data_IF_525673527332
#
_entry.id   IF_525673527332
#
_cell.length_a   1.000
_cell.length_b   1.000
_cell.length_c   1.000
_cell.angle_alpha   90.00
_cell.angle_beta   90.00
_cell.angle_gamma   90.00
#
_symmetry.space_group_name_H-M   'P 1'
#
loop_
_entity.id
_entity.type
_entity.pdbx_description
1 polymer ?
#
# COMPACT_ATOMS: atom_id res chain seq x y z
N UNK A 1 -3.29 4.86 13.98
CA UNK A 1 -2.41 4.77 13.30
C UNK A 1 -1.71 6.29 13.17
N UNK A 2 -2.72 7.44 12.78
CA UNK A 2 -1.76 8.38 12.81
C UNK A 2 -1.36 9.03 13.99
N UNK A 3 -1.93 8.68 15.24
CA UNK A 3 -1.25 8.67 16.72
C UNK A 3 -0.29 8.01 16.65
N UNK A 4 -0.09 7.67 16.50
CA UNK A 4 1.34 6.24 16.78
C UNK A 4 2.23 6.99 16.14
N UNK A 5 2.22 7.40 14.50
CA UNK A 5 3.14 7.79 13.90
C UNK A 5 4.04 9.43 14.45
N UNK A 6 2.84 10.15 15.03
CA UNK A 6 3.30 11.19 15.76
C UNK A 6 4.12 10.99 16.97
N UNK A 7 4.10 10.12 17.49
CA UNK A 7 4.68 9.35 18.60
C UNK A 7 6.67 9.15 18.18
N UNK A 8 6.29 8.61 17.48
CA UNK A 8 7.35 8.43 16.37
C UNK A 8 8.37 9.16 15.68
N UNK A 9 8.42 10.26 15.40
CA UNK A 9 8.53 11.59 15.21
C UNK A 9 9.10 11.43 13.85
N UNK A 10 8.32 10.84 13.36
CA UNK A 10 8.11 10.68 11.93
C UNK A 10 7.56 11.48 11.30
N UNK A 11 8.01 12.55 9.55
CA UNK A 11 7.91 13.58 9.83
C UNK A 11 6.65 13.13 7.98
N UNK A 12 5.54 12.13 8.69
CA UNK A 12 4.37 11.63 7.93
C UNK A 12 3.24 12.57 7.96
N UNK A 13 2.52 12.77 6.96
CA UNK A 13 1.38 13.56 6.94
C UNK A 13 0.39 12.50 6.21
N UNK A 14 -0.75 12.30 7.08
CA UNK A 14 -1.60 11.59 7.10
C UNK A 14 -2.91 11.91 6.83
N UNK A 15 -3.54 11.33 5.67
CA UNK A 15 -4.83 12.17 5.27
C UNK A 15 -6.06 10.98 5.23
N UNK A 16 -7.28 11.11 4.89
CA UNK A 16 -7.93 10.11 4.49
C UNK A 16 -8.59 11.00 3.26
N UNK A 17 -8.52 10.42 2.02
CA UNK A 17 -8.82 10.38 0.50
C UNK A 17 -10.03 10.16 0.28
N UNK A 18 -10.86 10.43 0.18
CA UNK A 18 -12.35 10.21 -1.01
C UNK A 18 -11.47 9.57 -2.27
N UNK A 19 -12.38 8.60 -2.90
CA UNK A 19 -12.29 7.82 -4.57
C UNK A 19 -11.91 9.28 -5.55
N UNK A 20 -13.17 10.24 -5.20
CA UNK A 20 -13.30 11.40 -6.49
C UNK A 20 -12.15 12.07 -6.34
N UNK A 21 -11.51 12.40 -5.13
CA UNK A 21 -10.12 13.64 -4.97
C UNK A 21 -8.77 12.62 -4.69
N UNK A 22 -8.73 11.69 -5.34
CA UNK A 22 -7.85 10.45 -4.81
C UNK A 22 -6.83 11.30 -5.80
N UNK A 23 -6.82 11.58 -7.28
CA UNK A 23 -6.24 12.05 -8.24
C UNK A 23 -5.87 13.52 -8.19
N UNK A 24 -6.44 14.33 -6.99
CA UNK A 24 -5.61 15.79 -6.76
C UNK A 24 -5.16 15.28 -5.35
N UNK A 25 -5.12 14.54 -4.56
CA UNK A 25 -4.12 14.29 -3.39
C UNK A 25 -2.34 14.01 -4.26
N UNK A 26 -1.66 14.36 -3.52
CA UNK A 26 -0.53 14.47 -3.18
C UNK A 26 0.26 13.98 -2.33
N UNK A 27 0.26 12.41 -2.63
CA UNK A 27 0.70 11.50 -1.72
C UNK A 27 1.62 10.55 -1.93
N UNK A 28 3.04 10.44 -1.53
CA UNK A 28 3.55 9.29 -1.86
C UNK A 28 3.79 7.63 -1.86
N UNK A 29 2.41 7.51 -0.17
CA UNK A 29 1.92 6.03 -0.21
C UNK A 29 0.39 6.37 -0.38
N UNK A 30 -0.01 5.60 -0.80
CA UNK A 30 -1.68 4.92 0.00
C UNK A 30 -2.47 3.64 0.41
N UNK A 31 -2.75 3.81 1.30
CA UNK A 31 -3.12 2.80 2.11
C UNK A 31 -4.91 2.40 2.02
N UNK A 32 -5.27 1.35 1.20
CA UNK A 32 -6.31 0.72 0.68
C UNK A 32 -6.77 -0.31 2.17
N UNK A 33 -7.74 0.21 3.25
CA UNK A 33 -8.42 -0.77 3.98
C UNK A 33 -9.92 -1.08 3.60
N UNK A 34 -10.61 -0.54 2.32
CA UNK A 34 -11.88 -1.47 2.34
C UNK A 34 -11.93 -0.91 0.83
N UNK A 35 -11.34 -0.48 -0.12
CA UNK A 35 -11.46 -0.43 -1.10
C UNK A 35 -10.99 -2.19 -1.89
N UNK A 36 -12.32 -2.15 -3.13
CA UNK A 36 -12.19 -3.52 -3.72
C UNK A 36 -10.48 -3.65 -5.03
N UNK A 37 -10.13 -4.56 -5.23
CA UNK A 37 -8.54 -4.46 -5.69
C UNK A 37 -8.89 -4.08 -7.25
N UNK A 38 -9.66 -3.94 -7.73
CA UNK A 38 -10.07 -3.63 -9.01
C UNK A 38 -10.11 -2.16 -8.90
N UNK A 39 -11.04 -1.59 -8.37
CA UNK A 39 -11.01 -0.32 -7.95
C UNK A 39 -10.04 0.36 -7.29
N UNK A 40 -9.33 -0.48 -6.61
CA UNK A 40 -7.93 0.02 -6.30
C UNK A 40 -6.61 0.33 -7.65
N UNK A 41 -6.55 -0.78 -8.13
CA UNK A 41 -6.19 -0.80 -9.72
C UNK A 41 -6.06 0.28 -10.31
N UNK A 42 -7.64 0.90 -10.58
CA UNK A 42 -8.18 1.73 -11.65
C UNK A 42 -7.56 3.20 -10.46
N UNK A 43 -7.90 3.30 -9.39
CA UNK A 43 -7.32 4.36 -8.72
C UNK A 43 -5.51 4.63 -9.20
N UNK A 44 -4.98 3.61 -8.64
CA UNK A 44 -3.61 3.59 -8.64
C UNK A 44 -3.29 3.81 -10.05
N UNK A 45 -3.85 3.71 -11.46
CA UNK A 45 -3.88 3.64 -12.71
C UNK A 45 -3.96 5.49 -13.17
N UNK A 46 -5.50 6.00 -12.25
CA UNK A 46 -5.14 7.33 -13.29
C UNK A 46 -4.19 8.47 -11.95
N UNK A 47 -3.69 7.48 -11.25
CA UNK A 47 -3.23 8.24 -10.09
C UNK A 47 -1.78 9.65 -11.46
N UNK A 48 -1.56 11.01 -11.48
CA UNK A 48 -0.95 11.29 -12.15
C UNK A 48 0.54 11.58 -11.66
N UNK A 49 0.93 11.15 -10.28
CA UNK A 49 1.77 10.89 -9.78
C UNK A 49 2.53 9.26 -9.83
N UNK A 50 3.64 8.94 -10.54
CA UNK A 50 3.66 7.64 -10.91
C UNK A 50 4.48 6.94 -10.04
N UNK A 51 5.27 7.57 -8.66
CA UNK A 51 5.73 7.26 -7.64
C UNK A 51 4.74 7.36 -6.24
N UNK A 52 4.24 6.29 -6.73
CA UNK A 52 2.83 6.12 -5.28
C UNK A 52 3.20 4.71 -5.01
N UNK A 53 3.41 4.13 -3.90
CA UNK A 53 4.11 3.20 -3.01
C UNK A 53 2.06 2.63 -2.71
N UNK A 54 1.82 1.98 -3.04
CA UNK A 54 -0.02 1.22 -2.49
C UNK A 54 0.56 0.09 -1.36
N UNK A 55 -0.22 0.63 -0.90
CA UNK A 55 -0.71 -0.99 0.36
C UNK A 55 -2.14 -1.37 0.24
N UNK A 56 -2.25 -2.03 0.73
CA UNK A 56 -3.84 -2.94 1.01
C UNK A 56 -4.12 -4.08 2.15
N UNK A 57 -5.07 -4.20 3.12
CA UNK A 57 -5.45 -5.13 4.12
C UNK A 57 -6.36 -6.00 3.75
N UNK A 58 -7.33 -5.63 2.93
CA UNK A 58 -8.10 -6.24 2.29
C UNK A 58 -8.36 -6.60 1.05
N UNK A 59 -7.13 -7.00 0.33
CA UNK A 59 -6.99 -7.80 -0.72
C UNK A 59 -5.58 -8.95 -0.42
N UNK A 60 -6.34 -9.87 0.37
CA UNK A 60 -5.51 -10.91 0.53
C UNK A 60 -4.50 -12.11 -0.64
N UNK A 61 -4.94 -11.94 -1.42
CA UNK A 61 -4.53 -12.47 -2.66
C UNK A 61 -3.71 -11.74 -3.87
N UNK A 62 -3.94 -11.02 -3.37
CA UNK A 62 -2.51 -9.58 -4.46
C UNK A 62 -2.52 -9.74 -5.73
N UNK A 63 -3.33 -10.19 -6.31
CA UNK A 63 -3.39 -10.22 -8.15
C UNK A 63 -3.11 -8.90 -8.60
N UNK A 64 -3.96 -7.76 -8.30
CA UNK A 64 -4.39 -7.27 -8.81
C UNK A 64 -4.27 -5.63 -7.85
N UNK A 65 -3.96 -4.63 -8.18
CA UNK A 65 -4.23 -3.37 -7.43
C UNK A 65 -2.97 -3.18 -6.51
N UNK A 66 -2.82 -3.38 -5.16
CA UNK A 66 -2.16 -2.45 -4.62
C UNK A 66 -0.70 -3.43 -4.42
N UNK A 67 0.89 -2.74 -4.81
CA UNK A 67 1.71 -3.22 -4.69
C UNK A 67 2.04 -4.21 -3.17
N UNK A 68 1.69 -3.90 -2.33
CA UNK A 68 1.51 -4.75 -0.95
C UNK A 68 0.29 -5.12 -0.59
N UNK A 69 -0.04 -6.66 -0.29
CA UNK A 69 -0.86 -6.88 0.73
C UNK A 69 -0.91 -7.25 1.68
N UNK A 70 -1.06 -6.73 3.07
CA UNK A 70 -1.17 -7.08 3.95
C UNK A 70 -2.10 -8.05 4.26
N UNK A 71 -1.93 -9.55 5.27
CA UNK A 71 -2.79 -9.98 5.66
C UNK A 71 -2.67 -10.64 7.07
N UNK A 72 -3.15 -11.22 7.53
CA UNK A 72 -3.41 -12.40 9.23
C UNK A 72 -3.07 -13.15 8.78
N UNK A 73 -1.71 -13.98 9.30
CA UNK A 73 -1.53 -15.61 9.18
C UNK A 73 -1.25 -15.47 10.94
N UNK A 74 -1.78 -17.01 11.82
CA UNK A 74 -1.95 -17.36 12.48
C UNK A 74 -1.50 -16.34 13.57
N UNK A 75 -2.16 -15.05 13.64
CA UNK A 75 -2.01 -14.49 15.13
C UNK A 75 -1.17 -13.19 14.49
N UNK A 76 -0.56 -13.65 13.53
CA UNK A 76 1.08 -12.87 12.71
C UNK A 76 0.18 -11.63 11.58
N UNK A 77 0.60 -10.65 11.30
CA UNK A 77 0.54 -9.65 10.31
C UNK A 77 1.69 -10.04 9.24
N UNK A 78 1.52 -10.45 8.02
CA UNK A 78 1.99 -10.91 7.01
C UNK A 78 1.91 -10.51 5.57
N UNK A 79 2.53 -10.03 4.57
CA UNK A 79 2.05 -9.98 3.19
C UNK A 79 2.68 -10.60 1.98
N UNK A 80 2.18 -10.31 0.93
CA UNK A 80 2.24 -10.66 -0.59
C UNK A 80 2.87 -9.30 -1.05
N UNK A 81 3.34 -9.68 -1.80
CA UNK A 81 3.71 -8.59 -3.02
C UNK A 81 3.27 -9.02 -4.50
N UNK A 82 2.56 -7.90 -5.41
CA UNK A 82 2.17 -7.95 -6.60
C UNK A 82 3.31 -7.31 -7.25
N UNK A 83 4.20 -8.50 -8.04
CA UNK A 83 5.79 -8.06 -8.67
C UNK A 83 5.35 -7.12 -10.15
N UNK A 84 3.99 -7.52 -10.88
CA UNK A 84 3.73 -6.62 -11.74
C UNK A 84 2.94 -5.30 -11.39
N UNK A 85 2.84 -5.13 -10.50
CA UNK A 85 2.42 -3.65 -9.91
C UNK A 85 3.17 -2.87 -9.70
N UNK A 86 4.37 -3.65 -8.83
CA UNK A 86 5.67 -2.96 -8.41
C UNK A 86 6.58 -2.68 -10.27
N UNK A 87 6.52 -3.35 -10.79
CA UNK A 87 7.11 -3.22 -12.58
C UNK A 87 7.26 -1.84 -12.86
N UNK A 88 5.67 -1.88 -12.67
CA UNK A 88 5.11 -0.55 -13.54
C UNK A 88 5.11 0.66 -12.47
N UNK A 89 5.67 0.84 -11.27
CA UNK A 89 5.66 1.79 -10.23
C UNK A 89 7.00 2.20 -10.84
N UNK A 90 6.71 3.61 -10.32
CA UNK A 90 8.60 4.40 -10.31
C UNK A 90 9.15 4.12 -8.90
N UNK A 91 8.50 3.20 -8.17
CA UNK A 91 9.04 2.91 -6.41
C UNK A 91 10.18 1.87 -6.54
N UNK A 92 11.10 2.53 -5.96
CA UNK A 92 12.36 1.27 -5.88
C UNK A 92 12.09 0.61 -4.39
N UNK A 93 11.91 -0.86 -4.25
CA UNK A 93 12.01 -1.43 -3.14
C UNK A 93 13.54 -2.26 -2.93
N UNK A 94 13.95 -2.17 -1.60
CA UNK A 94 14.99 -2.91 -1.39
C UNK A 94 14.16 -4.28 -1.13
N UNK A 95 15.03 -5.61 -1.91
CA UNK A 95 14.10 -7.18 -1.52
C UNK A 95 14.13 -7.23 -0.07
N UNK A 96 15.10 -7.11 0.84
CA UNK A 96 15.51 -7.27 2.32
C UNK A 96 14.13 -6.82 2.78
N UNK A 97 13.00 -6.35 2.15
CA UNK A 97 11.46 -5.85 2.78
C UNK A 97 11.15 -7.40 3.05
N UNK A 98 11.08 -8.23 2.50
CA UNK A 98 10.60 -9.72 2.21
C UNK A 98 10.76 -10.30 3.77
N UNK A 99 11.74 -9.94 4.61
CA UNK A 99 11.99 -10.50 5.36
C UNK A 99 11.48 -9.78 6.83
N UNK A 100 10.65 -9.05 6.72
CA UNK A 100 9.90 -8.41 7.65
C UNK A 100 8.57 -9.07 7.59
N UNK A 101 7.75 -10.03 5.92
CA UNK A 101 7.12 -11.03 5.74
C UNK A 101 7.29 -12.53 6.50
N UNK A 102 8.65 -13.18 6.32
CA UNK A 102 9.12 -14.25 6.95
C UNK A 102 9.50 -14.03 8.34
N UNK A 103 9.75 -13.09 9.20
CA UNK A 103 8.92 -13.19 10.79
C UNK A 103 8.14 -13.02 11.25
N UNK A 104 6.97 -13.38 10.80
CA UNK A 104 5.24 -13.87 10.87
C UNK A 104 4.68 -14.61 10.23
N UNK A 105 6.06 -15.66 9.93
CA UNK A 105 6.29 -17.22 10.02
C UNK A 105 6.43 -17.96 11.59
#
# INVERSE_FOLDING_TARGET
>A
FQSYIQQLSYNYRVQTVNAKDFSKSHCQAVYFSTTPPQQQQNLIQNYPYRSLLSLSINNPECEVGSIFCSYNQNNYTTFKVNLDALSHSKVHIDPRVLLLAKNAE
#
